data_IF_554289575948
#
_entry.id   IF_554289575948
#
_cell.length_a   1.000
_cell.length_b   1.000
_cell.length_c   1.000
_cell.angle_alpha   90.00
_cell.angle_beta   90.00
_cell.angle_gamma   90.00
#
_symmetry.space_group_name_H-M   'P 1'
#
loop_
_entity.id
_entity.type
_entity.pdbx_description
1 polymer ?
#
# COMPACT_ATOMS: atom_id res chain seq x y z
N UNK A 1 -2.72 -18.64 2.71
CA UNK A 1 -1.82 -19.04 2.11
C UNK A 1 -1.40 -19.24 1.05
N UNK A 2 -0.19 -19.32 0.55
CA UNK A 2 -0.17 -19.39 -0.91
C UNK A 2 1.14 -18.38 -1.71
N UNK A 3 1.55 -18.79 -2.75
CA UNK A 3 2.21 -17.86 -3.62
C UNK A 3 2.07 -16.77 -3.90
N UNK A 4 2.48 -15.66 -3.44
CA UNK A 4 2.59 -14.02 -3.85
C UNK A 4 1.88 -13.83 -5.28
N UNK A 5 0.91 -13.86 -5.98
CA UNK A 5 0.91 -13.91 -7.54
C UNK A 5 -0.37 -12.57 -7.71
N UNK A 6 -0.28 -12.37 -9.07
CA UNK A 6 -1.49 -11.58 -9.65
C UNK A 6 -2.65 -12.26 -9.08
N UNK A 7 -4.07 -11.19 -8.44
CA UNK A 7 -4.98 -12.04 -7.93
C UNK A 7 -4.82 -12.57 -6.96
N UNK A 8 -3.66 -12.83 -6.16
CA UNK A 8 -4.07 -12.42 -4.31
C UNK A 8 -4.42 -11.52 -4.15
N UNK A 9 -5.16 -12.10 -2.58
CA UNK A 9 -5.91 -11.23 -2.06
C UNK A 9 -5.66 -11.17 -0.38
N UNK A 10 -5.73 -9.69 0.58
CA UNK A 10 -5.72 -10.08 1.77
C UNK A 10 -6.67 -9.32 2.16
N UNK A 11 -7.46 -9.58 3.38
CA UNK A 11 -7.95 -8.12 4.59
C UNK A 11 -6.95 -7.50 5.46
N UNK A 12 -6.87 -6.34 5.44
CA UNK A 12 -6.60 -4.72 5.45
C UNK A 12 -7.46 -4.10 6.64
N UNK A 13 -6.86 -4.07 8.26
CA UNK A 13 -7.59 -3.36 8.49
C UNK A 13 -6.72 -2.46 8.93
N UNK A 14 -6.97 -1.45 8.88
CA UNK A 14 -6.47 -0.55 9.28
C UNK A 14 -7.14 1.18 9.85
N UNK A 15 -6.76 1.53 10.60
CA UNK A 15 -6.74 3.14 11.40
C UNK A 15 -6.66 4.12 10.31
N UNK A 16 -8.26 4.67 10.32
CA UNK A 16 -7.80 6.05 9.15
C UNK A 16 -8.42 6.99 9.80
N UNK A 17 -8.15 8.68 10.13
CA UNK A 17 -8.61 9.53 10.88
C UNK A 17 -9.43 8.61 12.41
N UNK A 18 -8.41 8.15 13.08
CA UNK A 18 -9.56 7.32 14.14
C UNK A 18 -10.18 6.42 13.75
N UNK A 19 -10.73 6.62 12.98
CA UNK A 19 -11.77 5.28 11.87
C UNK A 19 -10.90 3.93 11.88
N UNK A 20 -11.73 2.30 12.36
CA UNK A 20 -11.50 1.74 11.41
C UNK A 20 -11.62 1.51 9.94
N UNK A 21 -10.90 1.31 9.09
CA UNK A 21 -11.34 0.84 7.82
C UNK A 21 -10.59 -0.95 7.58
N UNK A 22 -11.77 -1.34 7.29
CA UNK A 22 -11.34 -2.72 6.43
C UNK A 22 -11.47 -2.30 5.18
N UNK A 23 -10.13 -2.75 4.02
CA UNK A 23 -10.38 -2.33 2.74
C UNK A 23 -9.37 -4.35 2.63
N UNK A 24 -10.48 -5.17 1.46
CA UNK A 24 -9.58 -5.73 1.04
C UNK A 24 -8.80 -5.43 -0.69
N UNK A 25 -7.37 -5.55 0.22
CA UNK A 25 -6.48 -5.76 -1.03
C UNK A 25 -6.11 -6.85 -2.17
N UNK A 26 -5.98 -6.86 -3.56
CA UNK A 26 -5.38 -7.42 -4.48
C UNK A 26 -4.09 -6.89 -5.11
N UNK A 27 -3.33 -8.13 -5.26
CA UNK A 27 -2.43 -7.86 -5.93
C UNK A 27 -2.54 -7.39 -7.55
N UNK A 28 -2.44 -6.49 -8.19
CA UNK A 28 -2.81 -6.34 -9.80
C UNK A 28 -1.93 -6.54 -10.42
N UNK A 29 -0.51 -6.10 -10.50
CA UNK A 29 0.33 -6.41 -11.10
C UNK A 29 1.44 -6.73 -10.35
N UNK A 30 2.51 -7.52 -10.88
CA UNK A 30 3.92 -7.69 -10.74
C UNK A 30 4.59 -8.20 -11.54
N UNK A 31 5.84 -7.23 -11.48
CA UNK A 31 6.84 -7.33 -12.49
C UNK A 31 8.22 -7.38 -11.49
N UNK A 32 9.41 -7.27 -12.33
CA UNK A 32 10.70 -7.39 -11.75
C UNK A 32 11.01 -6.45 -10.84
N UNK A 33 10.03 -5.42 -11.26
CA UNK A 33 10.77 -3.71 -10.19
C UNK A 33 9.46 -3.08 -10.30
N UNK A 34 8.25 -3.74 -9.86
CA UNK A 34 7.60 -2.78 -9.79
C UNK A 34 6.16 -3.84 -9.36
N UNK A 35 5.54 -3.74 -8.16
CA UNK A 35 4.35 -4.11 -7.80
C UNK A 35 3.14 -3.11 -7.63
N UNK A 36 2.32 -3.37 -8.42
CA UNK A 36 0.63 -2.70 -8.00
C UNK A 36 -0.30 -3.60 -7.49
N UNK A 37 -0.81 -2.96 -6.06
CA UNK A 37 -1.97 -3.52 -5.14
C UNK A 37 -3.26 -2.52 -4.96
N UNK A 38 -4.35 -3.09 -5.73
CA UNK A 38 -5.65 -2.25 -5.32
C UNK A 38 -6.43 -2.55 -4.24
N UNK A 39 -6.37 -1.82 -3.30
CA UNK A 39 -7.51 -2.00 -2.17
C UNK A 39 -8.74 -1.83 -2.31
N UNK A 40 -9.83 -2.72 -1.96
CA UNK A 40 -11.24 -1.96 -2.27
C UNK A 40 -12.06 -2.21 -0.37
N UNK A 41 -13.03 -1.08 -0.51
CA UNK A 41 -14.23 -1.76 0.17
C UNK A 41 -15.45 -0.63 -0.67
N UNK A 42 -16.28 -0.39 0.60
CA UNK A 42 -17.61 0.64 0.03
C UNK A 42 -17.40 2.27 -0.59
N UNK A 43 -16.25 2.43 0.46
CA UNK A 43 -16.14 3.97 0.56
C UNK A 43 -15.44 4.35 -0.02
N UNK A 44 -13.78 4.20 -0.23
CA UNK A 44 -12.98 4.11 -0.88
C UNK A 44 -12.15 2.96 -1.98
N UNK A 45 -11.83 3.21 -3.22
CA UNK A 45 -10.34 2.12 -3.53
C UNK A 45 -9.10 3.17 -3.58
N UNK A 46 -8.18 2.26 -3.08
CA UNK A 46 -6.82 2.45 -3.32
C UNK A 46 -5.92 2.10 -4.09
N UNK A 47 -5.51 2.50 -5.05
CA UNK A 47 -4.32 1.93 -5.65
C UNK A 47 -2.68 2.54 -5.36
N UNK A 48 -2.09 1.49 -5.45
CA UNK A 48 -0.50 1.59 -4.61
C UNK A 48 0.45 1.02 -5.38
N UNK A 49 1.02 2.08 -5.86
CA UNK A 49 1.97 1.85 -6.48
C UNK A 49 3.68 1.58 -5.86
N UNK A 50 4.24 0.15 -6.20
CA UNK A 50 5.77 0.19 -5.36
C UNK A 50 6.35 0.06 -6.55
N UNK A 51 7.62 0.87 -6.45
CA UNK A 51 8.72 0.75 -7.92
C UNK A 51 10.15 0.46 -6.91
N UNK A 52 10.74 -0.10 -7.37
CA UNK A 52 12.33 -0.69 -6.94
C UNK A 52 13.34 -0.35 -8.08
N UNK A 53 14.34 0.41 -7.23
CA UNK A 53 15.45 0.79 -8.11
C UNK A 53 16.51 0.58 -7.38
N UNK A 54 17.52 -0.24 -7.81
CA UNK A 54 18.80 -0.74 -7.69
C UNK A 54 19.80 0.84 -7.23
N UNK A 55 20.02 1.28 -6.03
CA UNK A 55 21.10 2.29 -6.06
C UNK A 55 22.36 1.68 -5.72
N UNK A 56 22.72 0.70 -5.20
CA UNK A 56 23.62 -0.29 -5.40
C UNK A 56 23.55 -1.61 -4.98
N UNK A 57 24.49 -2.18 -4.97
CA UNK A 57 24.85 -3.86 -4.44
C UNK A 57 23.70 -4.39 -3.21
N UNK A 58 23.91 -3.37 -2.50
CA UNK A 58 23.70 -3.41 -1.03
C UNK A 58 22.42 -2.41 -1.22
N UNK A 59 21.80 -1.86 -1.97
CA UNK A 59 20.69 -0.50 -1.86
C UNK A 59 19.52 -0.25 -2.41
N UNK A 60 18.57 -0.63 -1.97
CA UNK A 60 17.24 -0.50 -3.20
C UNK A 60 16.68 1.09 -2.62
N UNK A 61 16.54 1.76 -3.93
CA UNK A 61 15.11 2.78 -3.35
C UNK A 61 14.20 2.53 -4.04
N UNK A 62 12.79 2.46 -3.18
CA UNK A 62 11.86 2.25 -3.08
C UNK A 62 10.56 3.60 -3.23
N UNK A 63 9.84 3.86 -4.47
CA UNK A 63 9.49 4.97 -4.59
C UNK A 63 7.91 4.11 -4.50
N UNK A 64 6.86 4.61 -3.47
CA UNK A 64 5.56 4.47 -3.06
C UNK A 64 4.77 5.45 -3.90
N UNK A 65 3.97 5.09 -4.63
CA UNK A 65 3.25 6.31 -4.73
C UNK A 65 1.30 5.58 -4.17
N UNK A 66 0.64 5.94 -3.42
CA UNK A 66 -0.55 5.64 -3.22
C UNK A 66 -1.53 6.52 -3.66
N UNK A 67 -2.63 6.02 -4.47
CA UNK A 67 -4.19 7.29 -4.71
C UNK A 67 -5.07 5.77 -3.70
N UNK A 68 -5.96 7.39 -3.66
CA UNK A 68 -7.23 6.74 -2.88
C UNK A 68 -7.99 7.89 -4.08
N UNK A 69 -9.31 6.77 -4.20
CA UNK A 69 -10.56 7.46 -4.97
C UNK A 69 -11.31 7.18 -3.66
N UNK A 70 -12.36 7.99 -3.41
CA UNK A 70 -13.27 7.97 -2.59
C UNK A 70 -14.83 7.59 -4.14
N UNK A 71 -15.46 6.70 -3.30
CA UNK A 71 -16.92 5.91 -4.34
C UNK A 71 -18.06 6.78 -3.18
N UNK A 72 -19.08 6.87 -4.09
CA UNK A 72 -20.22 7.45 -3.48
C UNK A 72 -20.08 9.29 -3.41
N UNK A 73 -21.12 9.20 -2.20
CA UNK A 73 -21.36 10.47 -1.13
C UNK A 73 -19.66 11.10 -0.54
N UNK A 74 -18.78 10.35 -0.62
CA UNK A 74 -17.88 10.82 0.44
C UNK A 74 -16.48 10.65 -0.43
N UNK A 75 -17.07 11.23 -1.84
CA UNK A 75 -16.07 12.09 -2.55
C UNK A 75 -16.23 13.52 -2.05
N UNK A 76 -16.89 14.19 -1.87
CA UNK A 76 -17.25 15.51 -0.93
C UNK A 76 -16.10 15.30 0.12
N UNK A 77 -15.55 14.48 0.74
CA UNK A 77 -14.61 14.54 1.70
C UNK A 77 -13.19 15.05 1.12
N UNK A 78 -12.70 14.52 -0.01
CA UNK A 78 -11.65 14.46 -0.85
C UNK A 78 -10.08 15.99 -0.14
N UNK A 79 -10.84 17.07 0.31
CA UNK A 79 -9.68 17.94 0.25
C UNK A 79 -9.31 18.02 1.95
N UNK A 80 -10.03 17.45 2.86
CA UNK A 80 -9.89 17.11 4.34
C UNK A 80 -8.67 16.30 4.57
N UNK A 81 -8.24 15.46 3.69
CA UNK A 81 -7.36 14.18 3.82
C UNK A 81 -5.91 13.96 3.29
N UNK A 82 -5.39 14.95 2.67
CA UNK A 82 -4.48 15.19 2.57
C UNK A 82 -3.18 15.02 4.17
N UNK A 83 -3.52 15.17 5.14
CA UNK A 83 -2.52 15.49 6.02
C UNK A 83 -2.70 14.03 6.36
N UNK A 84 -3.91 12.58 6.53
CA UNK A 84 -3.86 11.47 6.80
C UNK A 84 -3.59 10.58 5.61
N UNK A 85 -3.46 11.23 4.21
CA UNK A 85 -2.44 10.22 3.06
C UNK A 85 -0.73 10.67 3.36
N UNK A 86 -0.75 11.60 3.75
CA UNK A 86 0.77 11.85 4.60
C UNK A 86 1.05 10.98 5.35
N UNK A 87 0.69 11.18 5.91
CA UNK A 87 0.51 10.18 7.29
C UNK A 87 0.88 8.79 7.36
N UNK A 88 -0.70 8.18 6.18
CA UNK A 88 -0.36 7.15 5.72
C UNK A 88 1.01 6.52 5.04
N UNK A 89 1.69 7.39 4.32
CA UNK A 89 2.63 7.43 3.46
C UNK A 89 4.09 7.11 4.31
N UNK A 90 3.93 8.28 5.29
CA UNK A 90 5.15 8.11 6.19
C UNK A 90 4.69 6.56 7.23
N UNK A 91 4.11 6.45 7.34
CA UNK A 91 3.87 5.11 8.21
C UNK A 91 4.67 3.41 7.31
N UNK A 92 4.03 3.44 6.04
CA UNK A 92 4.36 3.20 5.13
C UNK A 92 6.34 3.10 4.79
N UNK A 93 6.73 4.03 4.67
CA UNK A 93 7.82 3.96 4.33
C UNK A 93 8.35 3.64 5.62
N UNK A 94 8.02 3.73 7.06
CA UNK A 94 9.24 3.54 7.86
C UNK A 94 8.97 1.94 8.22
N UNK A 95 7.60 1.76 7.85
CA UNK A 95 7.79 -0.16 8.22
C UNK A 95 8.29 -0.72 7.15
N UNK A 96 8.24 0.01 6.29
CA UNK A 96 8.96 -1.59 4.96
C UNK A 96 10.27 -2.00 4.91
N UNK A 97 11.04 -1.08 5.75
CA UNK A 97 12.64 -1.70 5.73
C UNK A 97 12.77 -2.29 6.80
N UNK A 98 11.88 -2.50 7.94
CA UNK A 98 11.61 -3.41 9.00
C UNK A 98 11.16 -4.82 8.45
N UNK A 99 9.96 -4.19 7.81
CA UNK A 99 9.45 -5.64 6.81
C UNK A 99 10.24 -6.66 6.19
N UNK A 100 11.03 -5.88 5.72
CA UNK A 100 12.31 -6.70 4.77
C UNK A 100 13.01 -7.10 5.22
N UNK A 101 13.56 -6.47 6.55
CA UNK A 101 14.90 -6.84 7.03
C UNK A 101 14.41 -8.21 7.98
N UNK A 102 12.87 -8.49 8.82
CA UNK A 102 12.54 -9.52 9.02
C UNK A 102 12.04 -10.90 8.68
N UNK A 103 12.07 -10.24 6.84
CA UNK A 103 11.73 -11.77 5.91
C UNK A 103 13.04 -12.35 5.75
N UNK A 104 14.04 -11.40 5.45
CA UNK A 104 15.82 -11.37 5.02
C UNK A 104 16.55 -12.04 6.55
N UNK A 105 15.53 -11.79 7.59
CA UNK A 105 16.55 -12.66 8.82
C UNK A 105 16.55 -13.97 9.16
N UNK A 106 15.12 -14.57 8.78
CA UNK A 106 14.36 -15.60 8.82
C UNK A 106 15.27 -16.89 7.30
N UNK A 107 16.37 -16.20 6.76
CA UNK A 107 16.91 -16.79 5.85
C UNK A 107 18.48 -17.26 6.92
#
# INVERSE_FOLDING_TARGET
EGPVRPGSSWQNTSRFRGRTTDLVYRLDSRGPRELVFVGVNKTVTARDQMRFEAQSTTTTRLTYVASLRFNGLARLAEPFLRREFEALADKVAGRLPSAVRAHHGEA
#
